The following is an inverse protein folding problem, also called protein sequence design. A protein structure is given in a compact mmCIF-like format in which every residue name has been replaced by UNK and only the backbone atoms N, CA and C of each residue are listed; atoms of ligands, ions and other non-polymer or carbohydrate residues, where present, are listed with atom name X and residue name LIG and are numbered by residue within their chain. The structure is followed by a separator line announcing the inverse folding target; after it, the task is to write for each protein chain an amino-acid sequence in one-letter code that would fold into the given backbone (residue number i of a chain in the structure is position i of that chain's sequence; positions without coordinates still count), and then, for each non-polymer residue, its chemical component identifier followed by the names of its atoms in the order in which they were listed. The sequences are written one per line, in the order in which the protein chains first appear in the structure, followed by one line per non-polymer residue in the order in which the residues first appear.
data_IF_654104024928
#
_entry.id   IF_654104024928
#
_cell.length_a   1.000
_cell.length_b   1.000
_cell.length_c   1.000
_cell.angle_alpha   90.00
_cell.angle_beta   90.00
_cell.angle_gamma   90.00
#
_symmetry.space_group_name_H-M   'P 1'
#
loop_
_entity.id
_entity.type
_entity.pdbx_description
1 polymer ?
#
# COMPACT_ATOMS: atom_id res chain seq x y z
N UNK A 1 -3.08 -10.54 13.89
CA UNK A 1 -4.49 -9.53 12.90
C UNK A 1 -3.39 -8.63 12.51
N UNK A 2 -3.65 -7.93 11.23
CA UNK A 2 -2.28 -6.90 10.61
C UNK A 2 -3.47 -5.53 11.04
N UNK A 3 -2.94 -4.29 11.20
CA UNK A 3 -3.38 -3.47 11.58
C UNK A 3 -2.40 -2.12 10.57
N UNK A 4 -2.61 -1.03 10.20
CA UNK A 4 -2.70 0.26 9.17
C UNK A 4 -1.77 0.78 10.01
N UNK A 5 -0.32 0.91 10.08
CA UNK A 5 0.59 2.04 10.50
C UNK A 5 1.16 3.15 9.64
N UNK A 6 0.93 4.20 9.95
CA UNK A 6 1.59 5.37 8.98
C UNK A 6 2.97 5.41 9.75
N UNK A 7 3.74 5.75 8.39
CA UNK A 7 5.11 5.50 8.86
C UNK A 7 5.86 7.21 8.88
N UNK A 8 6.74 7.83 9.82
CA UNK A 8 7.14 9.19 10.09
C UNK A 8 8.88 9.46 9.50
N UNK A 9 8.53 10.75 9.29
CA UNK A 9 10.00 10.97 8.75
C UNK A 9 11.07 10.16 9.24
N UNK A 10 11.04 9.64 10.70
CA UNK A 10 11.84 9.24 11.46
C UNK A 10 12.59 7.55 11.02
N UNK A 11 11.05 7.40 10.01
CA UNK A 11 11.78 5.58 9.27
C UNK A 11 12.87 5.11 8.63
N UNK A 12 13.35 4.75 8.92
CA UNK A 12 14.30 4.53 7.80
C UNK A 12 13.61 4.01 6.59
N UNK A 13 14.86 3.36 5.67
CA UNK A 13 14.19 2.62 4.44
C UNK A 13 14.00 1.19 4.50
N UNK A 14 13.92 0.42 5.78
CA UNK A 14 12.85 -0.82 6.24
C UNK A 14 12.44 -0.57 7.35
N UNK A 15 10.67 -0.94 7.66
CA UNK A 15 10.50 -0.64 8.74
C UNK A 15 9.94 -2.12 9.38
N UNK A 16 10.05 -2.47 11.00
CA UNK A 16 9.56 -3.95 11.06
C UNK A 16 9.80 -5.20 10.15
N UNK A 17 11.52 -4.82 9.62
CA UNK A 17 11.33 -6.03 8.82
C UNK A 17 11.16 -5.93 7.54
N UNK A 18 9.92 -4.93 6.97
CA UNK A 18 9.31 -4.61 5.52
C UNK A 18 9.94 -3.26 5.20
N UNK A 19 10.08 -3.39 3.85
CA UNK A 19 10.32 -2.08 2.74
C UNK A 19 9.61 -1.04 2.81
N UNK A 20 10.33 0.15 3.49
CA UNK A 20 9.72 1.06 3.65
C UNK A 20 8.98 1.94 2.51
N UNK A 21 7.64 2.07 2.52
CA UNK A 21 7.02 2.65 1.38
C UNK A 21 7.20 4.25 0.88
N UNK A 22 7.57 4.34 1.90
CA UNK A 22 8.35 5.93 1.82
C UNK A 22 7.60 6.59 2.89
N UNK A 23 8.00 8.08 3.84
CA UNK A 23 7.49 9.13 4.42
C UNK A 23 6.22 9.26 4.27
N UNK A 24 5.12 9.10 5.34
CA UNK A 24 3.82 9.68 4.89
C UNK A 24 2.94 8.52 4.53
N UNK A 25 3.17 7.66 4.19
CA UNK A 25 2.34 6.91 4.11
C UNK A 25 2.18 5.70 4.52
N UNK A 26 0.94 4.34 4.05
CA UNK A 26 1.05 3.86 5.30
C UNK A 26 0.98 2.52 5.07
N UNK A 27 1.45 1.61 6.17
CA UNK A 27 1.98 -0.08 5.78
C UNK A 27 1.11 -0.50 6.62
N UNK A 28 0.85 -1.78 6.18
CA UNK A 28 -0.08 -3.22 7.02
C UNK A 28 0.99 -3.73 7.65
N UNK A 29 1.30 -4.00 9.18
CA UNK A 29 2.41 -4.86 10.10
C UNK A 29 1.21 -5.36 10.68
N UNK A 30 1.96 -6.68 11.58
CA UNK A 30 1.21 -7.23 12.60
C UNK A 30 1.30 -6.78 13.70
N UNK A 31 0.56 -6.10 15.25
CA UNK A 31 1.16 -5.95 16.38
C UNK A 31 2.37 -5.81 17.07
N UNK A 32 2.76 -7.33 16.40
CA UNK A 32 4.57 -7.34 17.10
C UNK A 32 5.47 -7.44 16.18
N UNK A 33 4.89 -7.13 14.89
CA UNK A 33 6.02 -5.89 14.20
C UNK A 33 5.72 -5.03 14.17
N UNK A 34 5.15 -4.53 14.61
CA UNK A 34 5.12 -2.68 14.45
C UNK A 34 5.55 -2.32 15.59
N UNK A 35 5.51 -3.12 16.96
CA UNK A 35 5.43 -2.94 18.54
C UNK A 35 6.87 -2.32 18.34
N UNK A 36 7.98 -2.75 17.96
CA UNK A 36 9.36 -2.31 18.08
C UNK A 36 9.67 -0.82 17.68
N UNK A 37 9.00 -0.53 15.96
CA UNK A 37 9.00 0.40 15.23
C UNK A 37 8.13 1.41 15.69
N UNK A 38 6.60 1.19 16.45
CA UNK A 38 6.12 2.61 17.31
C UNK A 38 6.73 2.96 18.61
N UNK A 39 7.79 1.61 19.27
CA UNK A 39 7.94 2.59 20.29
C UNK A 39 9.55 3.63 20.20
N UNK A 40 10.12 2.81 18.96
CA UNK A 40 11.62 3.90 18.35
C UNK A 40 10.41 4.88 17.85
N UNK A 41 9.45 5.34 17.31
CA UNK A 41 8.54 6.76 16.91
C UNK A 41 8.87 6.37 15.19
N UNK A 42 9.28 5.14 14.49
CA UNK A 42 9.33 5.25 13.45
C UNK A 42 7.78 5.16 12.96
N UNK A 43 6.49 4.72 13.47
CA UNK A 43 5.24 4.41 13.07
C UNK A 43 4.36 5.13 14.11
N UNK A 44 3.25 5.34 13.27
CA UNK A 44 2.09 5.48 14.31
C UNK A 44 0.87 5.19 13.91
N UNK A 45 0.05 4.03 14.90
CA UNK A 45 -0.94 3.63 15.09
C UNK A 45 -2.33 4.84 14.42
N UNK A 46 -2.78 4.80 13.06
CA UNK A 46 -3.62 5.64 12.66
C UNK A 46 -5.14 4.79 12.67
N UNK A 47 -5.95 5.76 13.02
CA UNK A 47 -7.42 5.19 13.24
C UNK A 47 -7.32 4.25 11.81
N UNK A 48 -8.10 3.42 11.65
CA UNK A 48 -8.36 2.27 10.55
C UNK A 48 -9.09 3.62 9.69
N UNK A 49 -8.84 4.29 8.71
CA UNK A 49 -9.24 5.20 7.20
C UNK A 49 -9.75 4.24 6.59
N UNK A 50 -10.88 3.88 6.40
CA UNK A 50 -11.66 3.61 5.11
C UNK A 50 -10.62 3.07 4.15
N UNK A 51 -11.19 1.71 3.77
CA UNK A 51 -10.25 1.15 2.23
C UNK A 51 -10.63 2.63 1.38
N UNK A 52 -9.41 3.27 0.42
CA UNK A 52 -9.07 3.55 -0.35
C UNK A 52 -9.54 2.84 -1.32
N UNK A 53 -10.23 2.65 -2.24
CA UNK A 53 -10.60 1.77 -3.37
C UNK A 53 -9.39 2.34 -4.59
N UNK A 54 -8.49 1.42 -4.47
CA UNK A 54 -7.48 1.23 -5.90
C UNK A 54 -8.16 0.59 -6.79
N UNK A 55 -8.36 2.03 -7.60
CA UNK A 55 -9.01 2.02 -9.25
C UNK A 55 -8.72 0.90 -9.71
N UNK A 56 -9.47 -0.12 -9.63
CA UNK A 56 -8.92 -0.82 -11.45
C UNK A 56 -9.19 -0.21 -12.24
N UNK A 57 -8.27 0.56 -12.91
CA UNK A 57 -8.24 1.16 -14.05
C UNK A 57 -8.02 0.11 -15.26
N UNK A 58 -9.20 -0.82 -15.29
CA UNK A 58 -9.62 -1.75 -16.60
C UNK A 58 -8.93 -1.63 -17.71
N UNK A 59 -7.69 -2.16 -18.08
CA UNK A 59 -7.59 -2.86 -19.56
C UNK A 59 -6.97 -4.38 -19.36
N UNK A 60 -7.36 -4.67 -20.34
CA UNK A 60 -8.26 -4.89 -21.85
C UNK A 60 -9.12 -5.62 -22.22
N UNK A 61 -10.35 -5.45 -22.75
CA UNK A 61 -11.18 -6.34 -23.68
C UNK A 61 -11.72 -5.73 -24.77
N UNK A 62 -11.46 -6.21 -25.80
CA UNK A 62 -12.14 -6.24 -27.19
C UNK A 62 -12.02 -5.30 -28.44
N UNK A 63 -11.32 -4.94 -29.08
CA UNK A 63 -11.28 -4.45 -30.09
C UNK A 63 -11.62 -6.16 -31.05
N UNK A 64 -12.35 -6.86 -31.01
CA UNK A 64 -12.38 -7.61 -32.12
C UNK A 64 -13.71 -7.12 -33.39
N UNK A 65 -12.74 -6.38 -34.58
CA UNK A 65 -13.80 -5.58 -35.24
C UNK A 65 -12.83 -6.47 -36.30
N UNK A 66 -14.25 -7.16 -37.44
CA UNK A 66 -13.49 -8.05 -38.34
C UNK A 66 -12.73 -7.56 -39.24
N UNK A 67 -11.70 -8.53 -39.80
CA UNK A 67 -11.12 -8.62 -40.87
C UNK A 67 -12.09 -8.84 -42.37
N UNK A 68 -11.86 -7.66 -43.34
CA UNK A 68 -13.07 -7.70 -44.27
C UNK A 68 -12.03 -7.01 -45.11
N UNK A 69 -12.05 -7.94 -46.00
CA UNK A 69 -10.86 -6.47 -47.30
C UNK A 69 -12.13 -5.80 -48.26
N UNK A 70 -11.18 -5.08 -49.28
CA UNK A 70 -11.39 -3.59 -50.10
C UNK A 70 -12.31 -4.40 -50.82
N UNK A 71 -13.37 -4.13 -51.47
CA UNK A 71 -13.75 -3.76 -53.32
C UNK A 71 -13.05 -2.61 -54.19
#
# INVERSE_FOLDING_TARGET
MQKSYRVLEAAGPWVAGVRNPGKGKTIKLTAEQAQYAVIAGELRTRPPTRPRPSTPTSRPRRRKADPCAPG
#
